data_IF_016929493461
#
_entry.id   IF_016929493461
#
_cell.length_a   1.000
_cell.length_b   1.000
_cell.length_c   1.000
_cell.angle_alpha   90.00
_cell.angle_beta   90.00
_cell.angle_gamma   90.00
#
_symmetry.space_group_name_H-M   'P 1'
#
loop_
_entity.id
_entity.type
_entity.pdbx_description
1 polymer ?
#
# COMPACT_ATOMS: atom_id res chain seq x y z
N UNK A 1 1.69 3.28 -14.71
CA UNK A 1 3.10 2.78 -14.53
C UNK A 1 3.03 1.28 -13.70
N UNK A 2 3.60 0.53 -14.29
CA UNK A 2 3.95 -0.93 -14.11
C UNK A 2 4.67 -0.91 -12.22
N UNK A 3 3.85 -1.33 -11.70
CA UNK A 3 4.64 -1.84 -10.08
C UNK A 3 5.47 -3.29 -10.85
N UNK A 4 6.26 -3.21 -10.35
CA UNK A 4 7.53 -4.34 -10.21
C UNK A 4 7.12 -5.02 -9.01
N UNK A 5 7.50 -6.20 -9.02
CA UNK A 5 7.60 -7.13 -7.55
C UNK A 5 8.41 -6.56 -6.85
N UNK A 6 9.35 -6.15 -6.94
CA UNK A 6 10.51 -5.99 -5.93
C UNK A 6 9.73 -4.25 -5.12
N UNK A 7 8.98 -3.39 -5.84
CA UNK A 7 7.98 -2.99 -4.73
C UNK A 7 6.96 -3.51 -4.37
N UNK A 8 5.93 -4.18 -5.10
CA UNK A 8 4.49 -4.68 -4.21
C UNK A 8 5.37 -5.51 -3.22
N UNK A 9 6.54 -6.04 -3.15
CA UNK A 9 6.95 -6.70 -1.31
C UNK A 9 7.28 -5.48 -0.89
N UNK A 10 7.77 -4.45 -1.14
CA UNK A 10 8.67 -3.17 0.07
C UNK A 10 6.65 -2.87 0.34
N UNK A 11 6.07 -2.62 -0.41
CA UNK A 11 4.44 -2.02 -0.02
C UNK A 11 3.92 -3.09 0.93
N UNK A 12 3.91 -4.24 0.84
CA UNK A 12 2.95 -5.35 1.56
C UNK A 12 4.30 -5.39 3.01
N UNK A 13 5.57 -5.03 2.88
CA UNK A 13 6.04 -5.11 4.47
C UNK A 13 5.67 -3.11 4.45
N UNK A 14 5.77 -2.36 3.77
CA UNK A 14 5.51 -1.02 4.75
C UNK A 14 3.34 -1.21 5.32
N UNK A 15 2.60 -1.87 4.79
CA UNK A 15 1.31 -2.32 5.04
C UNK A 15 1.37 -2.76 6.37
N UNK A 16 1.79 -3.63 7.09
CA UNK A 16 1.80 -4.87 7.63
C UNK A 16 2.81 -3.58 8.91
N UNK A 17 3.85 -3.28 8.56
CA UNK A 17 4.83 -2.57 9.70
C UNK A 17 3.65 -1.25 10.05
N UNK A 18 3.09 -0.54 9.57
CA UNK A 18 2.16 0.42 9.34
C UNK A 18 1.21 0.06 9.67
N UNK A 19 0.27 -1.03 10.28
CA UNK A 19 -0.62 -1.36 10.80
C UNK A 19 -1.82 -1.39 10.12
N UNK A 20 -1.56 -0.68 8.45
CA UNK A 20 -2.51 -0.37 7.58
C UNK A 20 -3.86 -0.68 7.74
N UNK A 21 -4.02 -1.83 7.85
CA UNK A 21 -5.43 -2.58 7.53
C UNK A 21 -6.46 -2.16 8.98
N UNK A 22 -5.72 -2.23 9.86
CA UNK A 22 -6.27 -2.40 11.60
C UNK A 22 -6.26 -0.50 11.87
N UNK A 23 -5.86 0.49 11.41
CA UNK A 23 -5.39 1.69 11.70
C UNK A 23 -6.62 2.51 10.64
N UNK A 24 -6.85 2.24 9.64
CA UNK A 24 -7.70 2.86 8.27
C UNK A 24 -8.85 2.00 8.30
N UNK A 25 -8.51 0.50 8.25
CA UNK A 25 -9.94 -0.60 7.48
C UNK A 25 -9.98 -0.81 6.12
N UNK A 26 -8.84 -0.82 5.63
CA UNK A 26 -8.63 -0.51 3.86
C UNK A 26 -7.22 -2.15 3.93
N UNK A 27 -8.13 -2.50 2.28
CA UNK A 27 -6.82 -3.51 2.42
C UNK A 27 -5.99 -3.67 1.48
N UNK A 28 -5.03 -4.85 1.56
CA UNK A 28 -3.98 -4.11 1.04
C UNK A 28 -3.75 -3.56 -0.50
N UNK A 29 -4.67 -4.27 -1.08
CA UNK A 29 -5.08 -4.01 -2.63
C UNK A 29 -5.64 -2.69 -2.94
N UNK A 30 -6.69 -2.29 -1.89
CA UNK A 30 -6.43 -0.60 -1.86
C UNK A 30 -5.82 0.24 -1.57
N UNK A 31 -4.98 -0.38 -0.72
CA UNK A 31 -3.72 0.65 -0.18
C UNK A 31 -2.69 0.77 -1.47
N UNK A 32 -2.50 -0.56 -2.15
CA UNK A 32 -1.68 -0.18 -3.42
C UNK A 32 -2.61 0.30 -4.37
N UNK A 33 -3.57 0.73 -4.98
CA UNK A 33 -4.13 1.38 -5.66
C UNK A 33 -4.01 2.78 -5.33
N UNK A 34 -4.95 3.25 -4.00
CA UNK A 34 -4.07 4.50 -3.51
C UNK A 34 -2.66 5.12 -4.02
N UNK A 35 -1.99 4.14 -3.53
CA UNK A 35 -0.12 4.13 -3.64
C UNK A 35 0.11 4.59 -5.23
N UNK A 36 -0.71 3.90 -5.99
CA UNK A 36 -0.09 4.20 -7.79
C UNK A 36 -0.95 5.08 -7.92
N UNK A 37 -2.10 5.44 -8.06
CA UNK A 37 -2.46 6.85 -8.04
C UNK A 37 -2.44 8.21 -7.50
N UNK A 38 -0.77 8.27 -6.42
CA UNK A 38 -0.13 9.12 -6.26
C UNK A 38 -1.55 9.90 -4.79
N UNK A 39 -2.43 9.32 -4.38
CA UNK A 39 -3.63 9.58 -3.48
C UNK A 39 -3.25 9.77 -2.22
N UNK A 40 -2.18 8.83 -1.75
CA UNK A 40 -1.76 8.99 -0.32
C UNK A 40 -1.00 9.76 -0.23
N UNK A 41 -2.47 10.86 0.38
CA UNK A 41 -2.11 12.44 1.43
C UNK A 41 -1.68 11.87 2.34
N UNK A 42 -0.84 11.84 3.17
CA UNK A 42 -0.19 10.92 4.58
C UNK A 42 -0.25 12.42 5.44
#
# INVERSE_FOLDING_TARGET
MKINDELLEKLGVYFVYHDIYNRYGITFETFVERWVRGTLEI
#
